data_IF_113508012172
#
_entry.id   IF_113508012172
#
_cell.length_a   1.000
_cell.length_b   1.000
_cell.length_c   1.000
_cell.angle_alpha   90.00
_cell.angle_beta   90.00
_cell.angle_gamma   90.00
#
_symmetry.space_group_name_H-M   'P 1'
#
loop_
_entity.id
_entity.type
_entity.pdbx_description
1 polymer ?
#
# COMPACT_ATOMS: atom_id res chain seq x y z
N UNK A 1 -4.12 -1.71 -51.17
CA UNK A 1 -4.68 -2.63 -50.28
C UNK A 1 -6.08 -2.12 -50.06
N UNK A 2 -7.24 -2.76 -50.54
CA UNK A 2 -8.71 -2.67 -50.27
C UNK A 2 -9.37 -2.76 -49.22
N UNK A 3 -9.19 -1.74 -47.96
CA UNK A 3 -9.52 -1.69 -47.08
C UNK A 3 -11.25 -2.82 -46.69
N UNK A 4 -10.95 -3.42 -45.49
CA UNK A 4 -12.20 -4.13 -45.31
C UNK A 4 -13.60 -3.96 -45.44
N UNK A 5 -13.68 -2.69 -45.51
CA UNK A 5 -14.65 -1.19 -45.16
C UNK A 5 -14.76 -1.74 -46.92
N UNK A 6 -15.79 -2.52 -46.69
CA UNK A 6 -16.57 -2.76 -48.34
C UNK A 6 -17.04 -4.05 -48.53
N UNK A 7 -17.05 -5.29 -47.80
CA UNK A 7 -17.16 -7.04 -48.22
C UNK A 7 -17.46 -7.07 -46.88
N UNK A 8 -18.41 -7.89 -47.43
CA UNK A 8 -19.22 -8.51 -46.37
C UNK A 8 -18.42 -9.79 -46.02
N UNK A 9 -18.87 -10.91 -44.85
CA UNK A 9 -17.93 -11.95 -44.22
C UNK A 9 -18.33 -12.64 -45.47
N UNK A 10 -19.65 -13.14 -46.30
CA UNK A 10 -19.34 -14.21 -47.10
C UNK A 10 -18.83 -13.71 -48.36
N UNK A 11 -18.68 -12.82 -48.45
CA UNK A 11 -18.08 -12.53 -49.65
C UNK A 11 -16.44 -12.38 -49.57
N UNK A 12 -16.24 -12.61 -48.34
CA UNK A 12 -14.44 -12.92 -47.74
C UNK A 12 -14.21 -14.31 -47.40
N UNK A 13 -15.18 -14.90 -47.10
CA UNK A 13 -15.45 -16.62 -47.52
C UNK A 13 -15.28 -16.89 -48.60
N UNK A 14 -16.15 -16.78 -49.83
CA UNK A 14 -15.56 -16.79 -51.18
C UNK A 14 -14.61 -16.78 -51.31
N UNK A 15 -14.12 -15.81 -51.01
CA UNK A 15 -12.61 -15.71 -51.85
C UNK A 15 -11.43 -16.01 -51.09
N UNK A 16 -11.79 -16.39 -49.96
CA UNK A 16 -10.75 -17.49 -48.99
C UNK A 16 -10.96 -18.78 -50.04
N UNK A 17 -12.18 -19.76 -50.24
CA UNK A 17 -12.33 -20.55 -50.61
C UNK A 17 -11.62 -20.53 -52.30
N UNK A 18 -11.71 -19.33 -52.81
CA UNK A 18 -11.38 -19.34 -54.31
C UNK A 18 -9.84 -19.28 -54.15
N UNK A 19 -8.88 -19.08 -52.75
CA UNK A 19 -7.59 -18.78 -53.22
C UNK A 19 -7.56 -20.41 -52.28
N UNK A 20 -7.86 -21.07 -52.44
CA UNK A 20 -7.59 -23.00 -52.47
C UNK A 20 -7.84 -23.07 -50.92
N UNK A 21 -8.18 -22.35 -50.10
CA UNK A 21 -8.70 -22.75 -48.76
C UNK A 21 -9.82 -23.54 -48.92
N UNK A 22 -9.76 -25.11 -48.37
CA UNK A 22 -10.65 -25.49 -48.37
C UNK A 22 -12.16 -25.23 -47.62
N UNK A 23 -13.15 -25.15 -48.44
CA UNK A 23 -14.38 -24.38 -47.52
C UNK A 23 -14.80 -25.22 -45.86
N UNK A 24 -14.60 -25.95 -45.63
CA UNK A 24 -14.22 -26.56 -44.11
C UNK A 24 -13.83 -25.42 -43.23
N UNK A 25 -12.56 -24.95 -44.27
CA UNK A 25 -11.80 -24.17 -42.87
C UNK A 25 -12.00 -22.67 -43.19
N UNK A 26 -12.65 -22.33 -44.16
CA UNK A 26 -12.83 -20.92 -44.24
C UNK A 26 -13.14 -20.04 -43.31
N UNK A 27 -14.39 -20.56 -42.66
CA UNK A 27 -14.20 -19.81 -41.58
C UNK A 27 -13.53 -19.57 -40.14
N UNK A 28 -12.68 -20.31 -40.26
CA UNK A 28 -11.62 -21.01 -39.32
C UNK A 28 -10.71 -20.13 -39.86
N UNK A 29 -9.92 -19.84 -41.12
CA UNK A 29 -8.90 -18.49 -41.42
C UNK A 29 -9.47 -17.35 -41.28
N UNK A 30 -10.79 -16.96 -41.92
CA UNK A 30 -11.33 -15.95 -41.26
C UNK A 30 -11.15 -15.78 -40.05
N UNK A 31 -11.62 -15.92 -39.04
CA UNK A 31 -11.50 -16.09 -37.42
C UNK A 31 -9.90 -15.60 -37.39
N UNK A 32 -9.34 -16.56 -37.67
CA UNK A 32 -8.41 -16.71 -37.28
C UNK A 32 -6.68 -15.65 -37.94
N UNK A 33 -7.62 -14.68 -39.36
CA UNK A 33 -7.36 -13.28 -39.68
C UNK A 33 -7.73 -11.91 -38.86
N UNK A 34 -8.98 -12.33 -38.84
CA UNK A 34 -9.48 -11.27 -37.44
C UNK A 34 -8.18 -10.49 -36.95
N UNK A 35 -8.94 -9.33 -36.36
CA UNK A 35 -8.14 -8.79 -35.09
C UNK A 35 -8.48 -9.14 -33.43
N UNK A 36 -7.49 -9.97 -32.87
CA UNK A 36 -7.53 -10.33 -31.28
C UNK A 36 -7.45 -9.25 -30.49
N UNK A 37 -8.43 -9.07 -29.19
CA UNK A 37 -7.90 -8.47 -28.25
C UNK A 37 -6.18 -8.71 -27.83
N UNK A 38 -5.66 -7.29 -27.33
CA UNK A 38 -4.49 -7.59 -26.61
C UNK A 38 -4.71 -8.81 -25.44
N UNK A 39 -3.48 -9.44 -25.22
CA UNK A 39 -3.55 -10.58 -24.07
C UNK A 39 -3.74 -9.75 -22.67
N UNK A 40 -3.01 -8.90 -22.41
CA UNK A 40 -3.34 -7.88 -21.27
C UNK A 40 -4.74 -7.57 -21.21
N UNK A 41 -5.45 -7.04 -21.98
CA UNK A 41 -6.78 -6.76 -22.40
C UNK A 41 -7.74 -8.12 -21.50
N UNK A 42 -7.49 -8.99 -22.26
CA UNK A 42 -7.98 -10.13 -21.59
C UNK A 42 -7.76 -10.57 -20.27
N UNK A 43 -6.77 -10.90 -20.12
CA UNK A 43 -6.23 -10.89 -18.67
C UNK A 43 -6.96 -10.01 -17.69
N UNK A 44 -7.35 -8.65 -18.14
CA UNK A 44 -7.88 -7.71 -17.26
C UNK A 44 -9.33 -7.86 -17.46
N UNK A 45 -9.85 -8.16 -18.56
CA UNK A 45 -11.12 -8.69 -18.28
C UNK A 45 -11.87 -9.88 -17.53
N UNK A 46 -11.22 -10.99 -18.06
CA UNK A 46 -11.14 -12.04 -17.06
C UNK A 46 -11.10 -12.17 -15.45
N UNK A 47 -10.19 -11.32 -15.21
CA UNK A 47 -9.96 -11.04 -13.85
C UNK A 47 -11.37 -10.36 -13.20
N UNK A 48 -11.74 -9.16 -13.88
CA UNK A 48 -13.16 -8.24 -13.51
C UNK A 48 -13.98 -9.63 -13.43
N UNK A 49 -14.15 -10.35 -14.29
CA UNK A 49 -15.10 -11.43 -14.18
C UNK A 49 -15.64 -12.85 -13.00
N UNK A 50 -14.01 -13.38 -13.22
CA UNK A 50 -13.88 -13.87 -12.49
C UNK A 50 -11.96 -14.09 -11.68
N UNK A 51 -11.65 -13.68 -10.74
CA UNK A 51 -10.62 -13.50 -10.08
C UNK A 51 -9.53 -14.81 -10.08
N UNK A 52 -10.06 -15.64 -9.97
CA UNK A 52 -9.75 -17.14 -10.48
C UNK A 52 -8.76 -17.73 -11.60
N UNK A 53 -9.25 -17.12 -12.81
CA UNK A 53 -8.98 -17.11 -14.05
C UNK A 53 -9.04 -18.44 -14.45
N UNK A 54 -10.17 -18.65 -14.35
CA UNK A 54 -10.79 -20.32 -14.68
C UNK A 54 -10.67 -20.28 -16.21
N UNK A 55 -11.37 -19.48 -16.96
CA UNK A 55 -11.83 -19.12 -18.64
C UNK A 55 -10.30 -18.63 -19.40
N UNK A 56 -9.66 -17.96 -18.69
CA UNK A 56 -8.36 -17.15 -19.12
C UNK A 56 -7.59 -18.05 -20.64
N UNK A 57 -7.46 -19.44 -20.26
CA UNK A 57 -6.50 -20.25 -21.09
C UNK A 57 -7.28 -20.49 -22.52
N UNK A 58 -8.45 -20.51 -22.30
CA UNK A 58 -9.34 -20.46 -23.64
C UNK A 58 -9.62 -19.33 -24.30
N UNK A 59 -9.29 -17.98 -23.43
CA UNK A 59 -9.48 -16.84 -24.18
C UNK A 59 -7.83 -16.79 -24.88
N UNK A 60 -7.36 -17.20 -23.98
CA UNK A 60 -5.48 -16.97 -24.62
C UNK A 60 -5.39 -18.04 -25.98
N UNK A 61 -6.29 -18.93 -26.35
CA UNK A 61 -6.18 -19.93 -27.44
C UNK A 61 -6.77 -19.42 -28.37
N UNK A 62 -8.03 -18.61 -28.29
CA UNK A 62 -8.72 -17.98 -29.33
C UNK A 62 -7.91 -17.15 -29.91
N UNK A 63 -7.08 -15.67 -29.18
CA UNK A 63 -6.17 -14.98 -29.48
C UNK A 63 -4.67 -15.56 -30.64
N UNK A 64 -4.65 -16.99 -30.36
CA UNK A 64 -2.99 -17.71 -31.12
C UNK A 64 -1.92 -17.86 -29.68
N UNK A 65 -2.07 -17.79 -28.56
CA UNK A 65 -1.08 -18.03 -27.50
C UNK A 65 -1.14 -19.26 -27.94
N UNK A 66 0.27 -19.95 -27.42
CA UNK A 66 0.68 -21.11 -27.57
C UNK A 66 0.04 -21.94 -25.86
N UNK A 67 -0.22 -23.09 -25.86
CA UNK A 67 -0.18 -23.85 -24.69
C UNK A 67 0.72 -23.30 -23.29
N UNK A 68 1.93 -24.08 -24.04
CA UNK A 68 2.74 -24.05 -23.08
C UNK A 68 2.78 -22.96 -22.28
N UNK A 69 2.37 -20.98 -22.84
CA UNK A 69 2.45 -20.09 -22.26
C UNK A 69 0.87 -19.90 -21.33
N UNK A 70 0.11 -20.44 -21.37
CA UNK A 70 -0.77 -20.16 -20.85
C UNK A 70 -0.69 -20.00 -19.08
N UNK A 71 0.02 -21.39 -18.58
CA UNK A 71 0.18 -20.65 -16.85
C UNK A 71 1.52 -19.40 -16.72
N UNK A 72 2.02 -19.31 -17.70
CA UNK A 72 2.86 -17.87 -17.19
C UNK A 72 1.84 -16.43 -17.37
N UNK A 73 1.23 -16.78 -18.33
CA UNK A 73 -0.21 -15.32 -18.34
C UNK A 73 -1.15 -15.59 -17.00
N UNK A 74 -1.43 -16.45 -16.69
CA UNK A 74 -2.07 -16.61 -15.39
C UNK A 74 -1.31 -15.94 -14.17
N UNK A 75 0.08 -16.63 -13.96
CA UNK A 75 0.93 -16.33 -13.05
C UNK A 75 1.18 -14.49 -12.97
N UNK A 76 1.08 -13.73 -13.76
CA UNK A 76 1.81 -12.60 -14.27
C UNK A 76 0.67 -11.88 -13.84
N UNK A 77 -0.76 -12.57 -14.37
CA UNK A 77 -2.22 -11.79 -14.26
C UNK A 77 -2.23 -11.27 -12.26
N UNK A 78 -1.82 -11.95 -11.76
CA UNK A 78 -1.50 -11.80 -10.22
C UNK A 78 -0.19 -10.69 -9.93
N UNK A 79 -1.13 -9.61 -9.51
CA UNK A 79 -0.08 -8.53 -9.50
C UNK A 79 0.47 -8.93 -7.61
N UNK A 80 1.70 -8.55 -8.07
CA UNK A 80 2.95 -8.08 -6.41
C UNK A 80 2.68 -6.75 -6.66
N UNK A 81 2.18 -5.84 -4.99
CA UNK A 81 2.17 -4.70 -4.80
C UNK A 81 3.25 -3.91 -4.96
N UNK A 82 3.40 -2.81 -5.16
CA UNK A 82 4.72 -2.02 -5.64
C UNK A 82 5.85 -1.90 -4.28
N UNK A 83 7.02 -1.42 -4.74
CA UNK A 83 8.16 -1.77 -3.31
C UNK A 83 7.48 -1.01 -2.20
N UNK A 84 7.21 0.21 -2.68
CA UNK A 84 6.49 1.83 -1.42
C UNK A 84 5.51 0.89 -0.76
N UNK A 85 4.64 -0.13 -1.29
CA UNK A 85 3.71 -0.14 -0.79
C UNK A 85 3.90 -1.58 0.35
N UNK A 86 4.87 -1.96 0.11
CA UNK A 86 5.61 -3.13 0.90
C UNK A 86 6.07 -2.57 1.94
N UNK A 87 6.97 -1.59 1.56
CA UNK A 87 7.86 -0.80 2.86
C UNK A 87 6.94 -0.30 3.78
N UNK A 88 5.63 0.51 3.65
CA UNK A 88 4.66 1.01 4.20
C UNK A 88 3.74 -0.24 5.16
N UNK A 89 3.29 -1.31 4.39
CA UNK A 89 2.84 -2.24 5.22
C UNK A 89 3.97 -2.97 6.02
N UNK A 90 5.13 -2.81 5.87
CA UNK A 90 6.16 -3.34 6.92
C UNK A 90 6.50 -2.67 8.31
N UNK A 91 6.03 -1.25 7.57
CA UNK A 91 6.62 -0.12 8.92
C UNK A 91 5.03 -0.22 9.47
N UNK A 92 4.07 -0.17 9.10
CA UNK A 92 2.68 -0.26 9.71
C UNK A 92 2.70 -1.71 10.50
N UNK A 93 3.35 -2.87 10.18
CA UNK A 93 3.29 -3.77 10.55
C UNK A 93 2.37 -5.00 10.57
N UNK A 94 1.57 -4.56 9.57
CA UNK A 94 1.38 -5.35 8.63
C UNK A 94 1.31 -6.81 8.35
N UNK A 95 3.24 -7.03 8.47
CA UNK A 95 3.11 -8.41 8.26
C UNK A 95 2.93 -9.23 9.95
N UNK A 96 2.77 -8.30 10.79
CA UNK A 96 3.18 -9.23 12.19
C UNK A 96 1.84 -9.22 12.95
N UNK A 97 1.60 -10.66 12.60
CA UNK A 97 -0.11 -11.05 13.38
C UNK A 97 -0.29 -10.52 14.56
N UNK A 98 0.57 -10.75 15.56
CA UNK A 98 0.06 -10.27 16.91
C UNK A 98 0.51 -8.63 17.18
N UNK A 99 1.47 -7.73 16.60
CA UNK A 99 0.60 -6.32 16.78
C UNK A 99 -0.16 -6.08 15.88
N UNK A 100 -0.76 -6.61 14.57
CA UNK A 100 -1.73 -6.13 13.69
C UNK A 100 -2.73 -5.87 14.65
N UNK A 101 -3.13 -7.64 15.14
CA UNK A 101 -4.24 -7.85 15.91
C UNK A 101 -4.25 -6.59 17.19
N UNK A 102 -3.06 -6.34 17.80
CA UNK A 102 -3.17 -5.79 19.06
C UNK A 102 -4.02 -4.31 18.30
N UNK A 103 -3.43 -3.89 17.72
CA UNK A 103 -3.82 -2.44 17.16
C UNK A 103 -5.10 -2.48 15.86
N UNK A 104 -5.83 -3.93 16.21
CA UNK A 104 -7.02 -3.49 15.12
C UNK A 104 -6.81 -3.59 13.95
N UNK A 105 -5.49 -3.68 13.23
CA UNK A 105 -5.04 -3.07 11.47
C UNK A 105 -6.41 -3.95 11.06
N UNK A 106 -6.83 -4.78 11.05
CA UNK A 106 -7.23 -5.47 10.01
C UNK A 106 -8.59 -5.31 10.66
N UNK A 107 -9.56 -4.79 11.41
CA UNK A 107 -11.03 -4.55 11.56
C UNK A 107 -11.59 -3.48 10.53
N UNK A 108 -12.83 -3.49 10.36
CA UNK A 108 -13.80 -2.95 9.42
C UNK A 108 -13.55 -3.60 8.06
N UNK A 109 -13.14 -4.20 7.81
CA UNK A 109 -12.29 -4.66 6.37
C UNK A 109 -13.59 -5.33 5.59
N UNK A 110 -13.99 -4.39 4.91
CA UNK A 110 -15.22 -4.63 3.99
C UNK A 110 -15.13 -5.85 2.87
N UNK A 111 -16.12 -7.01 2.80
CA UNK A 111 -16.52 -8.04 2.01
C UNK A 111 -15.61 -7.26 0.60
N UNK A 112 -16.86 -6.19 0.01
CA UNK A 112 -16.31 -5.65 -1.23
C UNK A 112 -15.30 -4.92 -1.88
N UNK A 113 -14.15 -4.38 -0.75
CA UNK A 113 -12.66 -3.93 -1.08
C UNK A 113 -12.42 -4.98 -1.39
N UNK A 114 -12.36 -6.26 -0.84
CA UNK A 114 -11.13 -7.79 -0.91
C UNK A 114 -11.88 -8.06 -2.75
N UNK A 115 -13.00 -8.18 -2.74
CA UNK A 115 -13.65 -8.32 -3.91
C UNK A 115 -12.76 -7.98 -5.16
N UNK A 116 -13.34 -6.31 -5.19
CA UNK A 116 -12.93 -5.40 -5.80
C UNK A 116 -10.96 -5.25 -6.12
N UNK A 117 -10.32 -5.55 -5.42
CA UNK A 117 -9.10 -5.72 -5.33
C UNK A 117 -8.36 -7.26 -6.15
N UNK A 118 -8.81 -8.10 -5.98
CA UNK A 118 -8.62 -9.50 -5.95
C UNK A 118 -9.40 -9.42 -7.90
N UNK A 119 -10.29 -8.24 -7.95
CA UNK A 119 -10.59 -8.38 -9.32
C UNK A 119 -9.61 -7.45 -10.49
N UNK A 120 -8.45 -7.03 -9.85
CA UNK A 120 -7.46 -5.93 -9.81
C UNK A 120 -6.41 -7.13 -10.00
N UNK A 121 -6.21 -8.52 -9.94
CA UNK A 121 -4.80 -9.53 -9.67
C UNK A 121 -4.46 -9.60 -8.09
N UNK A 122 -4.75 -8.56 -7.29
CA UNK A 122 -4.45 -8.46 -6.07
C UNK A 122 -4.98 -9.96 -5.39
N UNK A 123 -3.80 -10.39 -4.42
CA UNK A 123 -4.56 -11.69 -3.53
C UNK A 123 -5.40 -11.28 -2.34
N UNK A 124 -6.36 -11.83 -2.42
CA UNK A 124 -6.81 -11.37 -0.72
C UNK A 124 -6.14 -11.35 0.49
N UNK A 125 -5.00 -11.71 0.58
CA UNK A 125 -3.99 -11.36 1.31
C UNK A 125 -3.21 -9.96 1.16
N UNK A 126 -3.19 -9.52 -0.19
CA UNK A 126 -2.42 -8.20 -0.43
C UNK A 126 -3.73 -7.04 0.22
N UNK A 127 -4.95 -7.28 -0.02
CA UNK A 127 -5.63 -6.70 0.10
C UNK A 127 -6.22 -6.82 1.70
N UNK A 128 -6.21 -7.43 2.26
CA UNK A 128 -6.08 -7.56 3.95
C UNK A 128 -4.47 -6.71 4.36
N UNK A 129 -3.48 -6.59 3.57
CA UNK A 129 -2.40 -5.70 4.27
C UNK A 129 -2.47 -4.57 3.50
N UNK A 130 -3.09 -3.83 2.57
CA UNK A 130 -3.46 -2.83 2.25
C UNK A 130 -4.45 -1.84 2.89
N UNK A 131 -5.26 -2.74 3.65
CA UNK A 131 -6.44 -2.67 4.48
C UNK A 131 -5.51 -2.24 6.03
N UNK A 132 -4.66 -3.23 6.67
CA UNK A 132 -3.57 -3.34 7.57
C UNK A 132 -2.61 -1.76 7.96
N UNK A 133 -2.30 -1.36 6.37
CA UNK A 133 -1.64 -0.31 6.34
C UNK A 133 -2.31 1.37 6.25
N UNK A 134 -3.75 1.01 5.85
CA UNK A 134 -4.21 2.89 5.09
C UNK A 134 -4.43 3.03 6.17
N UNK A 135 -3.93 3.01 7.94
CA UNK A 135 -5.20 3.76 8.51
C UNK A 135 -4.19 5.04 8.76
N UNK A 136 -4.71 6.53 9.58
CA UNK A 136 -3.97 7.71 9.68
C UNK A 136 -3.34 7.27 11.31
N UNK A 137 -2.23 7.53 11.25
CA UNK A 137 -1.84 7.06 13.03
C UNK A 137 -1.62 8.23 13.58
N UNK A 138 -2.25 8.73 15.15
CA UNK A 138 -1.80 9.81 15.97
C UNK A 138 -0.52 10.51 15.88
N UNK A 139 -0.53 11.48 15.91
CA UNK A 139 0.53 12.27 15.53
C UNK A 139 1.88 12.41 17.10
N UNK A 140 3.10 12.55 16.70
CA UNK A 140 3.81 12.80 17.67
C UNK A 140 3.32 13.28 18.97
N UNK A 141 2.53 14.57 18.95
CA UNK A 141 2.17 15.39 19.54
C UNK A 141 0.95 14.54 20.62
N UNK A 142 0.32 14.09 19.71
CA UNK A 142 -1.16 13.26 20.45
C UNK A 142 -0.45 12.35 21.15
N UNK A 143 0.52 11.45 20.74
CA UNK A 143 0.93 10.57 21.51
C UNK A 143 1.76 11.22 22.76
N UNK A 144 2.47 12.13 22.90
CA UNK A 144 2.93 12.78 23.79
C UNK A 144 1.87 12.81 24.87
N UNK A 145 0.52 13.31 24.51
CA UNK A 145 -0.60 13.79 25.36
C UNK A 145 -0.91 12.43 25.90
N UNK A 146 -1.24 11.49 25.11
CA UNK A 146 -1.53 10.31 25.68
C UNK A 146 -0.36 9.12 26.67
N UNK A 147 0.83 9.67 26.30
CA UNK A 147 1.64 9.15 27.69
C UNK A 147 1.42 10.58 28.99
N UNK A 148 1.78 11.58 28.97
CA UNK A 148 1.02 12.44 29.85
C UNK A 148 0.44 12.40 30.60
N UNK A 149 -1.14 12.10 30.12
CA UNK A 149 -2.16 11.63 30.73
C UNK A 149 -2.30 9.74 31.56
N UNK A 150 -0.86 9.02 31.13
CA UNK A 150 -1.00 8.02 31.77
C UNK A 150 -1.85 6.83 31.12
N UNK A 151 -2.38 7.21 29.64
CA UNK A 151 -3.20 6.70 28.85
C UNK A 151 -2.67 5.69 28.14
N UNK A 152 -1.48 5.91 28.09
CA UNK A 152 -0.01 4.70 27.10
C UNK A 152 1.16 5.10 28.23
N UNK A 153 1.84 3.90 27.60
CA UNK A 153 3.28 4.28 28.27
C UNK A 153 4.65 4.34 27.19
N UNK A 154 5.90 4.15 27.74
CA UNK A 154 6.97 5.03 26.63
C UNK A 154 6.81 3.59 25.68
N UNK A 155 6.85 2.33 25.88
CA UNK A 155 6.56 1.16 24.77
C UNK A 155 5.57 1.16 23.69
N UNK A 156 4.67 1.74 23.95
CA UNK A 156 3.59 2.23 23.18
C UNK A 156 3.67 3.27 22.71
N UNK A 157 4.50 4.82 23.04
CA UNK A 157 4.44 5.25 22.14
C UNK A 157 5.71 5.04 21.51
N UNK A 158 6.62 4.62 21.74
CA UNK A 158 8.02 3.95 21.03
C UNK A 158 7.53 3.26 19.63
N UNK A 159 6.27 2.35 19.89
CA UNK A 159 5.45 1.58 18.84
C UNK A 159 4.92 2.39 17.66
N UNK A 160 4.32 3.12 18.60
CA UNK A 160 3.43 4.63 17.07
C UNK A 160 4.49 5.33 16.93
N UNK A 161 5.81 6.01 17.32
CA UNK A 161 7.17 6.62 16.67
C UNK A 161 7.38 5.34 15.75
N UNK A 162 7.70 3.89 16.04
CA UNK A 162 7.81 2.97 14.48
C UNK A 162 6.89 3.41 13.63
N UNK A 163 5.77 3.30 13.64
CA UNK A 163 4.84 2.85 12.61
C UNK A 163 4.42 4.58 12.04
N UNK A 164 4.71 5.55 12.81
CA UNK A 164 4.82 7.03 12.41
C UNK A 164 6.39 7.01 11.05
N UNK A 165 7.09 5.89 10.88
CA UNK A 165 8.40 6.05 9.97
C UNK A 165 9.27 6.60 10.56
N UNK A 166 9.38 7.05 12.20
CA UNK A 166 10.13 7.77 12.43
C UNK A 166 11.58 7.11 12.71
N UNK A 167 12.34 7.24 12.19
CA UNK A 167 14.09 6.60 12.48
C UNK A 167 14.55 6.09 13.64
N UNK A 168 15.20 5.19 14.01
CA UNK A 168 15.01 4.45 15.66
C UNK A 168 16.04 5.44 16.25
N UNK A 169 16.74 6.20 15.37
CA UNK A 169 17.81 7.05 15.94
C UNK A 169 16.93 8.35 16.69
N UNK A 170 16.11 8.80 16.10
CA UNK A 170 15.11 10.09 16.75
C UNK A 170 13.94 9.66 17.72
N UNK A 171 13.68 8.36 17.80
CA UNK A 171 12.50 7.91 18.41
C UNK A 171 12.99 8.33 20.00
N UNK A 172 13.52 7.99 20.88
CA UNK A 172 14.18 8.11 22.00
C UNK A 172 14.47 9.51 22.05
N UNK A 173 14.97 10.41 21.41
CA UNK A 173 15.17 11.71 21.69
C UNK A 173 13.76 12.44 21.39
N UNK A 174 12.99 12.23 20.57
CA UNK A 174 11.59 12.41 20.58
C UNK A 174 11.05 12.20 22.25
N UNK A 175 11.33 11.57 22.80
CA UNK A 175 10.23 10.62 23.80
C UNK A 175 11.09 11.70 25.08
N UNK A 176 12.13 12.09 24.93
CA UNK A 176 12.44 12.77 26.07
C UNK A 176 12.62 14.22 25.72
N UNK A 177 11.62 14.76 24.75
CA UNK A 177 11.36 16.22 24.52
C UNK A 177 9.82 16.01 25.13
N UNK A 178 9.08 14.67 25.09
CA UNK A 178 7.59 14.62 25.52
C UNK A 178 7.18 15.99 26.52
N UNK A 179 8.24 15.53 28.16
CA UNK A 179 8.11 16.22 28.74
C UNK A 179 8.54 17.94 28.55
N UNK A 180 7.19 18.99 29.33
CA UNK A 180 7.31 20.34 29.53
C UNK A 180 8.81 20.35 30.31
N UNK A 181 9.80 21.09 29.95
CA UNK A 181 10.91 21.85 30.90
C UNK A 181 9.89 22.87 32.35
N UNK A 182 10.72 23.13 33.19
CA UNK A 182 9.77 23.49 34.22
C UNK A 182 9.96 24.94 33.94
N UNK A 183 8.50 25.91 34.10
CA UNK A 183 8.22 27.49 33.65
C UNK A 183 9.11 28.23 34.89
N UNK A 184 9.44 29.01 33.78
CA UNK A 184 9.94 30.44 34.53
C UNK A 184 9.76 31.02 35.99
N UNK A 185 8.63 30.74 35.96
CA UNK A 185 7.77 30.90 36.93
C UNK A 185 8.38 30.23 38.22
N UNK A 186 8.06 28.60 37.81
CA UNK A 186 8.31 27.20 38.82
C UNK A 186 9.91 27.83 38.88
N UNK A 187 11.46 28.09 38.18
CA UNK A 187 12.61 27.89 38.82
C UNK A 187 12.52 29.20 39.20
N UNK A 188 12.24 30.67 39.16
CA UNK A 188 12.36 31.47 39.84
C UNK A 188 11.70 31.27 41.33
N UNK A 189 10.56 30.43 41.44
CA UNK A 189 10.61 29.86 43.27
C UNK A 189 11.11 29.09 43.66
N UNK A 190 11.81 28.40 42.99
CA UNK A 190 12.39 27.26 43.66
C UNK A 190 13.70 27.62 43.45
N UNK A 191 14.37 28.35 43.05
CA UNK A 191 15.30 29.69 43.36
C UNK A 191 15.58 30.24 44.80
N UNK A 192 14.40 31.04 44.81
CA UNK A 192 13.94 32.01 45.55
C UNK A 192 14.09 30.79 46.85
N UNK A 193 13.56 29.67 47.12
CA UNK A 193 12.95 28.30 47.89
C UNK A 193 14.53 27.65 48.26
N UNK A 194 15.38 27.93 47.43
CA UNK A 194 16.71 27.45 47.85
C UNK A 194 17.05 26.28 47.13
N UNK A 195 15.99 26.04 46.42
CA UNK A 195 16.11 24.05 45.37
C UNK A 195 16.63 24.20 44.59
N UNK A 196 16.98 25.15 43.81
CA UNK A 196 17.66 25.32 42.50
C UNK A 196 19.02 26.45 43.16
N UNK A 197 20.12 26.01 42.95
CA UNK A 197 21.01 27.02 42.63
C UNK A 197 21.02 27.92 41.44
N UNK A 198 22.41 28.66 41.18
CA UNK A 198 22.29 29.81 39.99
C UNK A 198 22.96 28.67 38.36
N UNK A 199 23.24 27.46 38.71
CA UNK A 199 23.07 26.34 38.19
C UNK A 199 22.55 25.99 37.39
N UNK A 200 21.46 25.29 38.26
CA UNK A 200 20.50 24.66 38.43
C UNK A 200 18.98 25.68 37.38
N UNK A 201 19.51 27.04 37.87
CA UNK A 201 18.48 28.26 37.15
C UNK A 201 18.91 28.02 35.62
N UNK A 202 19.89 28.28 35.43
CA UNK A 202 20.66 28.40 34.13
C UNK A 202 20.49 27.34 33.06
N UNK A 203 20.56 25.93 33.62
CA UNK A 203 20.07 24.78 33.06
C UNK A 203 18.42 24.75 32.60
N UNK A 204 18.00 24.98 33.59
CA UNK A 204 16.47 25.38 33.51
C UNK A 204 15.71 26.31 32.31
N UNK A 205 16.43 27.16 32.43
CA UNK A 205 16.31 28.12 31.30
C UNK A 205 17.28 28.18 30.39
N UNK A 206 18.02 27.23 29.72
CA UNK A 206 18.67 26.44 28.60
C UNK A 206 17.88 25.47 27.97
N UNK A 207 17.00 25.11 28.99
CA UNK A 207 15.95 23.51 28.33
C UNK A 207 14.74 24.33 27.93
N UNK A 208 14.31 25.34 28.02
CA UNK A 208 13.15 25.98 28.10
C UNK A 208 13.66 26.67 26.23
N UNK A 209 15.16 26.61 26.15
CA UNK A 209 15.17 27.17 24.71
C UNK A 209 15.94 28.64 24.62
N UNK A 210 16.00 28.82 26.12
CA UNK A 210 16.97 29.99 25.98
C UNK A 210 18.79 30.25 25.41
N UNK A 211 19.48 30.85 24.97
CA UNK A 211 20.45 30.83 24.62
C UNK A 211 21.27 31.22 26.22
N UNK A 212 22.81 30.39 26.43
CA UNK A 212 23.20 30.46 27.35
C UNK A 212 23.66 31.92 27.74
N UNK A 213 23.91 33.02 26.85
CA UNK A 213 24.46 34.23 27.31
C UNK A 213 22.84 35.05 27.93
N UNK A 214 21.52 34.49 27.29
CA UNK A 214 20.39 34.80 27.89
C UNK A 214 19.89 34.15 29.49
N UNK A 215 20.71 33.00 29.53
CA UNK A 215 20.34 32.17 30.83
C UNK A 215 21.11 32.97 31.77
N UNK A 216 22.28 33.29 31.88
CA UNK A 216 23.13 33.40 32.72
C UNK A 216 23.03 34.90 33.43
N UNK A 217 21.91 35.88 32.64
CA UNK A 217 21.60 37.13 33.02
C UNK A 217 20.51 37.03 34.33
#
# INVERSE_FOLDING_TARGET
>A
MRKLEGYSKEEIIDDVERADIHPKYANVYWDAVLTKPATQDLVAYELRRDPSLNNLHNELTKVGVHPNYHPLYKELAYQIPPVADIITMAVREAFTPSIAARFGQYEDLPAPFVEWVQKKGLSKEWAERYWAAHWSLPSPQQGFEMLHRGVIGEGDLNMLLRALDVMPFWRDKLTQIAYRPLSRVDVRRMFVLDILDETGVNKAYTDIGYSRYNADL
#
